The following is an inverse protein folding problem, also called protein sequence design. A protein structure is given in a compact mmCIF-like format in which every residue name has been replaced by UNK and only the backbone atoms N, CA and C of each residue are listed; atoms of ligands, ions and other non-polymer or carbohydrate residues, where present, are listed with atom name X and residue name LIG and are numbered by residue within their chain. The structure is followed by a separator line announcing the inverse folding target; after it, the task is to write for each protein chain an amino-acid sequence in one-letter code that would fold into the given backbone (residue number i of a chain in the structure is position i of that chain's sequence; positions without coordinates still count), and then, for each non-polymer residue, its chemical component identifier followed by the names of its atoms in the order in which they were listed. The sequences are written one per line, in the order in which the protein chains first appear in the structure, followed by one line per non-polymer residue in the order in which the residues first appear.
data_IF_291847227733
#
_entry.id   IF_291847227733
#
_cell.length_a   1.000
_cell.length_b   1.000
_cell.length_c   1.000
_cell.angle_alpha   90.00
_cell.angle_beta   90.00
_cell.angle_gamma   90.00
#
_symmetry.space_group_name_H-M   'P 1'
#
loop_
_entity.id
_entity.type
_entity.pdbx_description
1 polymer ?
#
# COMPACT_ATOMS: atom_id res chain seq x y z
N UNK A 1 16.92 2.71 25.10
CA UNK A 1 18.22 3.19 24.82
C UNK A 1 18.38 4.81 25.66
N UNK A 2 19.44 4.84 26.19
CA UNK A 2 19.74 6.72 26.51
C UNK A 2 19.61 7.61 25.16
N UNK A 3 18.47 8.59 25.10
CA UNK A 3 18.15 9.42 24.50
C UNK A 3 18.98 10.70 23.45
N UNK A 4 20.65 10.30 24.60
CA UNK A 4 21.46 10.86 24.18
C UNK A 4 21.94 10.71 22.67
N UNK A 5 21.82 9.10 22.35
CA UNK A 5 22.36 8.26 21.46
C UNK A 5 21.24 8.39 19.99
N UNK A 6 20.63 8.71 20.28
CA UNK A 6 18.93 8.86 19.24
C UNK A 6 19.66 9.70 17.52
N UNK A 7 20.22 10.42 17.78
CA UNK A 7 20.92 11.74 16.93
C UNK A 7 21.66 11.22 16.48
N UNK A 8 23.14 10.24 16.86
CA UNK A 8 24.38 9.77 16.78
C UNK A 8 24.23 8.73 15.94
N UNK A 9 25.10 8.97 15.21
CA UNK A 9 25.60 8.57 14.00
C UNK A 9 26.31 6.81 13.99
N UNK A 10 26.28 5.65 13.75
CA UNK A 10 26.59 4.69 13.95
C UNK A 10 27.95 4.37 13.73
N UNK A 11 28.67 5.31 12.46
CA UNK A 11 29.47 5.18 11.60
C UNK A 11 30.54 6.21 12.96
N UNK A 12 30.22 6.73 14.03
CA UNK A 12 30.80 7.61 14.86
C UNK A 12 31.16 6.80 15.98
N UNK A 13 30.38 5.62 16.43
CA UNK A 13 30.78 4.76 17.42
C UNK A 13 31.87 4.36 17.34
N UNK A 14 32.25 4.17 19.11
CA UNK A 14 33.42 3.60 19.49
C UNK A 14 33.15 1.94 19.35
N UNK A 15 34.04 1.31 19.30
CA UNK A 15 33.70 -0.48 19.38
C UNK A 15 32.77 -1.00 20.82
N UNK A 16 33.28 -0.26 21.92
CA UNK A 16 32.44 0.15 23.03
C UNK A 16 31.48 0.40 22.96
N UNK A 17 31.06 1.55 22.73
CA UNK A 17 29.99 1.69 22.41
C UNK A 17 28.57 0.89 21.63
N UNK A 18 29.47 0.33 20.52
CA UNK A 18 28.77 -0.59 19.61
C UNK A 18 28.44 -1.87 20.72
N UNK A 19 29.23 -2.35 21.36
CA UNK A 19 28.90 -3.45 22.02
C UNK A 19 27.89 -3.16 23.30
N UNK A 20 27.88 -1.75 24.14
CA UNK A 20 27.23 -1.75 24.95
C UNK A 20 25.78 -1.37 24.60
N UNK A 21 25.45 -1.36 23.30
CA UNK A 21 24.21 -1.04 22.40
C UNK A 21 23.71 -2.43 21.98
N UNK A 22 24.42 -3.28 21.58
CA UNK A 22 23.96 -4.62 21.45
C UNK A 22 24.38 -4.83 19.48
N UNK A 23 24.89 -3.58 19.24
CA UNK A 23 25.15 -3.79 17.50
C UNK A 23 26.31 -4.55 17.13
N UNK A 24 26.91 -5.47 18.13
CA UNK A 24 28.11 -6.09 17.49
C UNK A 24 27.74 -6.99 18.83
N UNK A 25 28.09 -8.21 18.80
CA UNK A 25 28.63 -9.11 20.02
C UNK A 25 27.96 -10.51 19.46
N UNK A 26 28.27 -11.96 20.92
CA UNK A 26 27.79 -13.23 20.31
C UNK A 26 26.53 -13.29 20.00
N UNK A 27 25.93 -12.45 20.38
CA UNK A 27 24.24 -12.44 20.58
C UNK A 27 23.47 -11.69 20.13
N UNK A 28 24.34 -10.88 18.74
CA UNK A 28 23.89 -10.18 17.80
C UNK A 28 23.27 -10.63 16.08
N UNK A 29 21.80 -10.56 15.69
CA UNK A 29 21.48 -11.38 14.39
C UNK A 29 22.73 -10.92 13.62
N UNK A 30 23.42 -11.89 12.48
CA UNK A 30 24.03 -11.60 11.77
C UNK A 30 24.77 -10.82 10.52
N UNK A 31 23.10 -10.35 10.69
CA UNK A 31 22.51 -9.47 9.57
C UNK A 31 23.09 -7.66 10.11
N UNK A 32 22.92 -7.55 11.33
CA UNK A 32 23.17 -6.64 12.54
C UNK A 32 24.14 -6.11 12.29
N UNK A 33 25.20 -7.54 12.49
CA UNK A 33 26.51 -7.28 12.51
C UNK A 33 27.25 -6.57 11.15
N UNK A 34 26.37 -7.24 10.14
CA UNK A 34 27.31 -6.90 8.89
C UNK A 34 26.57 -5.70 8.42
N UNK A 35 25.27 -4.89 8.95
CA UNK A 35 24.94 -3.94 8.56
C UNK A 35 26.21 -2.69 8.98
N UNK A 36 26.75 -3.25 10.54
CA UNK A 36 27.44 -2.03 11.13
C UNK A 36 28.71 -2.17 10.38
N UNK A 37 29.39 -3.29 10.01
CA UNK A 37 30.65 -3.68 9.10
C UNK A 37 30.56 -2.30 7.69
N UNK A 38 29.01 -3.43 6.87
CA UNK A 38 28.90 -2.08 5.81
C UNK A 38 29.16 -0.02 5.76
N UNK A 39 28.08 -0.08 7.35
CA UNK A 39 28.35 1.55 7.41
C UNK A 39 29.72 1.79 7.85
N UNK A 40 30.25 1.04 8.43
CA UNK A 40 31.97 1.90 9.19
C UNK A 40 32.77 1.38 7.82
N UNK A 41 32.88 0.67 6.75
CA UNK A 41 33.61 0.56 5.73
C UNK A 41 33.32 1.55 4.70
N UNK A 42 31.76 1.95 4.66
CA UNK A 42 31.88 3.44 3.59
C UNK A 42 31.12 3.79 4.24
N UNK A 43 31.36 4.82 4.98
CA UNK A 43 30.51 6.63 5.95
C UNK A 43 30.30 7.96 4.58
N UNK A 44 30.55 7.31 3.63
CA UNK A 44 30.50 7.88 2.52
C UNK A 44 28.95 7.85 2.26
N UNK A 45 28.48 6.48 1.74
CA UNK A 45 26.85 6.59 1.67
C UNK A 45 26.35 6.05 3.05
N UNK A 46 26.69 5.36 4.03
CA UNK A 46 26.07 4.90 4.80
C UNK A 46 26.12 5.77 6.33
N UNK A 47 27.03 6.86 6.27
CA UNK A 47 27.41 7.73 7.70
C UNK A 47 26.40 8.70 8.08
N UNK A 48 24.86 8.46 7.61
CA UNK A 48 23.94 9.55 8.02
C UNK A 48 22.88 8.59 8.86
N UNK A 49 23.23 6.58 8.65
CA UNK A 49 22.53 5.87 9.88
C UNK A 49 22.88 6.40 10.94
N UNK A 50 21.65 6.74 11.67
CA UNK A 50 21.75 7.15 13.48
C UNK A 50 21.77 5.88 14.13
N UNK A 51 21.63 5.66 15.43
CA UNK A 51 21.21 4.87 16.47
C UNK A 51 19.80 4.74 16.29
N UNK A 52 18.71 5.77 16.40
CA UNK A 52 17.20 5.40 16.40
C UNK A 52 17.02 4.35 15.41
N UNK A 53 17.87 4.94 14.04
CA UNK A 53 17.61 4.02 12.60
C UNK A 53 18.00 2.37 12.58
N UNK A 54 18.75 1.73 13.36
CA UNK A 54 19.46 1.20 13.51
C UNK A 54 18.66 -0.06 15.30
N UNK A 55 18.02 1.01 15.92
CA UNK A 55 17.31 0.19 17.04
C UNK A 55 15.70 -0.09 16.11
N UNK A 56 15.50 1.07 15.57
CA UNK A 56 14.03 0.49 14.88
C UNK A 56 14.14 -0.97 13.86
N UNK A 57 15.45 -0.65 13.15
CA UNK A 57 15.87 -1.90 12.02
C UNK A 57 15.57 -3.48 13.31
N UNK A 58 16.67 -3.36 14.43
CA UNK A 58 16.40 -4.20 14.79
C UNK A 58 15.49 -5.00 15.68
N UNK A 59 14.86 -4.11 16.29
CA UNK A 59 13.27 -4.08 16.88
C UNK A 59 12.00 -4.64 15.54
N UNK A 60 12.35 -4.42 14.33
CA UNK A 60 11.15 -5.05 13.70
C UNK A 60 11.47 -6.13 13.53
N UNK A 61 12.99 -6.41 13.70
CA UNK A 61 13.71 -7.57 12.96
C UNK A 61 13.30 -8.53 14.30
N UNK A 62 13.38 -8.36 15.37
CA UNK A 62 13.33 -9.02 16.67
C UNK A 62 11.90 -9.10 16.40
N UNK A 63 10.70 -8.66 15.81
CA UNK A 63 9.07 -8.71 15.45
C UNK A 63 8.94 -9.74 14.15
N UNK A 64 10.36 -10.22 13.74
CA UNK A 64 10.07 -11.23 12.32
C UNK A 64 10.59 -12.79 13.02
N UNK A 65 10.86 -12.24 14.89
CA UNK A 65 11.78 -13.57 15.33
C UNK A 65 10.73 -13.87 16.20
N UNK A 66 9.77 -14.09 16.49
CA UNK A 66 8.43 -14.49 17.12
C UNK A 66 8.32 -15.35 15.68
N UNK A 67 8.05 -16.95 16.32
CA UNK A 67 7.14 -17.70 15.15
C UNK A 67 5.51 -17.43 15.17
N UNK A 68 5.70 -16.82 13.89
CA UNK A 68 4.38 -16.51 13.48
C UNK A 68 3.23 -17.50 13.16
N UNK A 69 2.38 -17.76 14.12
CA UNK A 69 1.48 -18.90 13.58
C UNK A 69 1.53 -19.25 12.24
N UNK A 70 1.38 -20.00 11.39
CA UNK A 70 1.30 -20.73 10.00
C UNK A 70 0.46 -19.63 9.35
N UNK A 71 0.92 -19.16 8.23
CA UNK A 71 -0.01 -18.27 7.85
C UNK A 71 -1.47 -18.46 7.68
N UNK A 72 -2.27 -18.09 8.20
CA UNK A 72 -3.54 -18.57 7.63
C UNK A 72 -3.57 -18.83 6.46
N UNK A 73 -4.58 -19.60 5.40
CA UNK A 73 -4.56 -19.96 4.07
C UNK A 73 -5.69 -18.78 4.28
N UNK A 74 -5.49 -18.15 2.43
CA UNK A 74 -6.26 -17.21 2.22
C UNK A 74 -7.97 -17.27 2.66
N UNK A 75 -8.51 -18.70 2.59
CA UNK A 75 -9.57 -19.10 2.54
C UNK A 75 -9.93 -18.74 4.77
N UNK A 76 -8.99 -19.10 4.91
CA UNK A 76 -9.19 -19.16 6.47
C UNK A 76 -9.31 -17.78 6.79
N UNK A 77 -8.03 -17.23 6.37
CA UNK A 77 -8.80 -15.57 6.50
C UNK A 77 -10.02 -15.34 6.29
N UNK A 78 -10.23 -15.17 4.68
CA UNK A 78 -11.43 -15.19 4.32
C UNK A 78 -12.88 -15.35 5.53
N UNK A 79 -12.31 -16.76 6.16
CA UNK A 79 -14.14 -17.10 6.81
C UNK A 79 -13.49 -16.64 8.60
N UNK A 80 -12.63 -16.28 8.56
CA UNK A 80 -12.35 -15.89 10.09
C UNK A 80 -12.72 -14.41 10.32
N UNK A 81 -12.12 -13.24 9.25
CA UNK A 81 -12.90 -12.02 8.93
C UNK A 81 -14.52 -11.89 8.98
N UNK A 82 -15.19 -12.81 7.66
CA UNK A 82 -16.43 -12.67 7.47
C UNK A 82 -17.82 -13.45 8.10
N UNK A 83 -16.98 -14.53 9.20
CA UNK A 83 -17.73 -15.87 9.41
C UNK A 83 -19.28 -15.58 9.85
N UNK A 84 -19.58 -14.27 10.53
CA UNK A 84 -20.48 -13.71 10.87
C UNK A 84 -21.58 -12.27 10.03
N UNK A 85 -20.76 -12.42 8.77
CA UNK A 85 -21.42 -11.38 7.82
C UNK A 85 -21.81 -11.76 6.41
N UNK A 86 -22.85 -12.33 6.26
CA UNK A 86 -23.72 -13.00 5.35
C UNK A 86 -23.50 -12.40 3.98
N UNK A 87 -23.43 -11.30 4.10
CA UNK A 87 -23.63 -9.99 3.15
C UNK A 87 -22.48 -9.67 2.86
N UNK A 88 -20.70 -10.26 3.24
CA UNK A 88 -19.62 -9.42 3.32
C UNK A 88 -19.24 -9.61 1.62
N UNK A 89 -19.82 -10.69 0.70
CA UNK A 89 -19.67 -11.03 -0.39
C UNK A 89 -20.94 -10.44 -1.50
N UNK A 90 -21.76 -9.63 -1.09
CA UNK A 90 -22.31 -8.97 -2.35
C UNK A 90 -22.29 -7.49 -1.51
N UNK A 91 -23.18 -6.63 -2.94
CA UNK A 91 -23.00 -5.21 -2.77
C UNK A 91 -24.33 -5.15 -1.67
N UNK A 92 -24.78 -4.48 -1.02
CA UNK A 92 -25.17 -4.37 -0.28
C UNK A 92 -25.81 -2.90 0.03
N UNK A 93 -26.61 -2.24 -0.46
CA UNK A 93 -27.28 -0.70 -0.01
C UNK A 93 -26.81 -0.14 1.26
N UNK A 94 -26.12 0.86 1.44
CA UNK A 94 -25.64 2.37 0.66
C UNK A 94 -24.76 1.80 -0.33
N UNK A 95 -23.98 0.82 0.36
CA UNK A 95 -22.66 0.58 -0.33
C UNK A 95 -22.49 0.72 -1.95
N UNK A 96 -21.44 0.39 -2.55
CA UNK A 96 -21.23 0.78 -3.91
C UNK A 96 -20.15 -0.62 -4.50
N UNK A 97 -19.59 -1.74 -3.72
CA UNK A 97 -18.91 -2.37 -3.24
C UNK A 97 -19.10 -3.04 -1.96
N UNK A 98 -18.79 -4.62 -2.32
CA UNK A 98 -19.01 -5.59 -1.45
C UNK A 98 -18.16 -5.57 -0.56
N UNK A 99 -18.06 -5.66 0.81
CA UNK A 99 -17.00 -5.64 2.12
C UNK A 99 -15.72 -6.18 2.30
N UNK A 100 -15.79 -7.62 1.57
CA UNK A 100 -14.96 -8.45 1.04
C UNK A 100 -14.11 -7.56 -0.54
N UNK A 101 -14.59 -7.38 -0.85
CA UNK A 101 -14.17 -6.60 -2.46
C UNK A 101 -13.02 -5.16 -2.03
N UNK A 102 -13.44 -4.45 -1.05
CA UNK A 102 -13.54 -3.14 -0.18
C UNK A 102 -12.42 -3.20 0.67
N UNK A 103 -12.24 -5.03 1.42
CA UNK A 103 -10.97 -4.95 2.32
C UNK A 103 -10.10 -5.73 1.30
N UNK A 104 -10.05 -6.34 0.34
CA UNK A 104 -8.94 -7.38 0.00
C UNK A 104 -8.26 -6.36 -1.46
N UNK A 105 -9.37 -5.57 -1.83
CA UNK A 105 -8.56 -4.60 -3.41
C UNK A 105 -7.41 -4.71 -3.68
N UNK A 106 -6.57 -4.20 -2.17
CA UNK A 106 -4.82 -3.82 -2.24
C UNK A 106 -4.36 -5.33 -1.42
N UNK A 107 -5.16 -5.94 -1.60
CA UNK A 107 -3.66 -7.31 -0.93
C UNK A 107 -3.04 -7.34 -1.74
N UNK A 108 -1.74 -7.65 -1.23
CA UNK A 108 -0.19 -7.94 -1.54
C UNK A 108 0.09 -6.52 -1.58
N UNK A 109 -0.16 -5.43 -1.84
CA UNK A 109 0.67 -4.02 -1.47
C UNK A 109 1.47 -3.25 -0.25
N UNK A 110 0.65 -3.80 0.96
CA UNK A 110 1.42 -3.74 2.61
C UNK A 110 0.70 -4.66 3.23
N UNK A 111 0.89 -5.46 4.03
CA UNK A 111 0.50 -5.96 5.85
C UNK A 111 -1.24 -5.32 6.07
N UNK A 112 -1.01 -4.13 5.97
CA UNK A 112 -2.66 -3.63 6.32
C UNK A 112 -2.84 -2.21 5.25
N UNK A 113 -3.24 -2.97 4.20
CA UNK A 113 -3.72 -1.97 2.94
C UNK A 113 -4.71 -0.94 3.33
N UNK A 114 -4.88 0.22 2.77
CA UNK A 114 -6.00 0.41 2.97
C UNK A 114 -7.45 0.15 2.58
N UNK A 115 -8.77 0.14 2.69
CA UNK A 115 -9.93 0.09 2.16
C UNK A 115 -10.01 0.51 0.84
N UNK A 116 -10.32 -0.13 -0.06
CA UNK A 116 -11.35 0.33 -1.02
C UNK A 116 -12.43 1.47 -1.06
N UNK A 117 -12.68 2.92 -1.36
CA UNK A 117 -13.93 3.25 -1.48
C UNK A 117 -14.81 3.02 -2.26
N UNK A 118 -13.78 3.40 -4.17
CA UNK A 118 -15.00 3.14 -4.89
C UNK A 118 -13.74 2.75 -6.20
N UNK A 119 -13.94 2.07 -7.63
CA UNK A 119 -13.49 2.53 -8.68
C UNK A 119 -14.47 2.52 -9.37
N UNK A 120 -13.67 2.96 -10.78
CA UNK A 120 -14.69 3.05 -11.83
C UNK A 120 -14.62 2.10 -13.33
N UNK A 121 -13.44 0.86 -12.89
CA UNK A 121 -13.72 -0.08 -13.67
C UNK A 121 -14.36 -1.66 -13.06
N UNK A 122 -15.69 -1.52 -12.09
CA UNK A 122 -16.47 -2.34 -11.12
C UNK A 122 -16.57 -2.96 -12.42
N UNK A 123 -17.97 -2.24 -13.66
CA UNK A 123 -18.64 -3.60 -14.46
C UNK A 123 -17.84 -4.24 -15.42
N UNK A 124 -16.36 -3.83 -15.82
CA UNK A 124 -15.51 -4.11 -16.84
C UNK A 124 -14.58 -5.34 -16.37
N UNK A 125 -14.08 -5.21 -14.62
CA UNK A 125 -13.00 -5.65 -14.51
C UNK A 125 -13.92 -6.50 -12.50
N UNK A 126 -15.02 -7.45 -12.85
CA UNK A 126 -15.64 -7.89 -10.79
C UNK A 126 -14.13 -8.56 -10.65
N UNK A 127 -13.83 -8.14 -8.99
CA UNK A 127 -13.36 -9.28 -8.63
C UNK A 127 -13.68 -10.26 -7.79
N UNK A 128 -12.91 -11.05 -8.09
CA UNK A 128 -13.19 -12.60 -8.02
C UNK A 128 -13.72 -12.75 -6.35
N UNK A 129 -14.44 -13.44 -6.54
CA UNK A 129 -15.44 -13.62 -4.90
C UNK A 129 -15.74 -15.34 -4.38
N UNK A 130 -14.98 -15.73 -3.87
CA UNK A 130 -14.98 -16.93 -3.37
C UNK A 130 -16.38 -17.50 -3.44
N UNK A 131 -16.65 -18.82 -3.73
CA UNK A 131 -18.12 -19.75 -3.70
C UNK A 131 -18.11 -20.27 -2.00
N UNK A 132 -19.48 -20.59 -1.82
CA UNK A 132 -19.49 -21.01 -0.97
C UNK A 132 -18.68 -22.36 -0.71
N UNK A 133 -18.06 -22.99 0.38
CA UNK A 133 -17.48 -23.90 0.34
C UNK A 133 -16.14 -23.80 -0.25
N UNK A 134 -15.34 -23.16 -0.67
CA UNK A 134 -14.23 -23.60 -1.71
C UNK A 134 -12.96 -23.14 -0.18
N UNK A 135 -12.62 -24.21 -0.40
CA UNK A 135 -11.38 -24.40 0.95
C UNK A 135 -9.57 -23.79 0.29
N UNK A 136 -10.04 -23.76 -1.15
CA UNK A 136 -8.72 -23.69 -2.29
C UNK A 136 -8.51 -22.12 -2.52
N UNK A 137 -9.69 -21.16 -2.20
CA UNK A 137 -9.74 -20.05 -2.90
C UNK A 137 -8.58 -19.32 -2.26
N UNK A 138 -7.78 -18.35 -3.36
CA UNK A 138 -6.36 -17.47 -3.37
C UNK A 138 -7.11 -16.54 -3.38
N UNK A 139 -6.75 -14.85 -2.56
CA UNK A 139 -6.74 -13.81 -2.83
C UNK A 139 -6.10 -13.29 -3.86
N UNK A 140 -6.39 -12.34 -5.02
CA UNK A 140 -5.50 -12.07 -5.83
C UNK A 140 -4.51 -10.72 -4.99
N UNK A 141 -3.57 -11.18 -5.41
CA UNK A 141 -2.52 -10.40 -5.67
C UNK A 141 -1.76 -9.00 -5.87
N UNK A 142 -1.77 -7.87 -5.34
CA UNK A 142 -1.24 -6.77 -6.17
C UNK A 142 -0.12 -6.13 -5.71
N UNK A 143 0.71 -5.72 -6.83
CA UNK A 143 1.87 -5.25 -7.00
C UNK A 143 1.83 -3.86 -7.42
N UNK A 144 2.80 -2.41 -6.67
CA UNK A 144 2.83 -1.60 -7.29
C UNK A 144 4.06 -1.58 -7.97
N UNK A 145 3.71 -1.60 -9.66
CA UNK A 145 5.15 -1.47 -10.72
C UNK A 145 5.53 0.20 -11.11
N UNK A 146 6.65 0.18 -10.43
CA UNK A 146 7.21 1.56 -10.98
C UNK A 146 7.17 1.46 -12.10
N UNK A 147 6.60 2.71 -13.03
CA UNK A 147 7.08 3.11 -14.46
C UNK A 147 5.17 3.67 -14.91
N UNK A 148 5.39 5.26 -14.42
CA UNK A 148 4.55 6.18 -15.67
C UNK A 148 5.75 6.50 -16.78
N UNK A 149 6.94 6.56 -16.34
CA UNK A 149 7.83 6.97 -17.23
C UNK A 149 7.56 6.89 -18.60
N UNK A 150 7.52 7.80 -19.40
CA UNK A 150 6.97 7.74 -21.42
C UNK A 150 6.09 7.52 -21.72
N UNK A 151 4.99 7.32 -20.77
CA UNK A 151 3.99 7.61 -20.92
C UNK A 151 2.78 8.66 -21.16
N UNK A 152 1.53 8.82 -21.87
CA UNK A 152 1.01 9.87 -22.71
C UNK A 152 0.74 10.57 -21.29
N UNK A 153 0.28 9.44 -20.51
CA UNK A 153 -0.27 10.70 -19.28
C UNK A 153 0.77 11.44 -18.27
N UNK A 154 1.81 10.90 -18.11
CA UNK A 154 3.20 10.93 -17.37
C UNK A 154 3.25 13.09 -18.58
N UNK A 155 3.48 12.76 -19.60
CA UNK A 155 3.02 13.57 -20.47
C UNK A 155 2.75 15.24 -20.27
N UNK A 156 1.05 14.99 -20.02
CA UNK A 156 0.17 16.05 -19.67
C UNK A 156 0.19 15.74 -18.09
N UNK A 157 0.08 15.05 -17.55
CA UNK A 157 0.02 15.37 -15.63
C UNK A 157 0.33 16.59 -15.18
N UNK A 158 0.97 17.55 -15.55
CA UNK A 158 1.23 19.11 -15.15
C UNK A 158 -0.07 19.93 -15.00
N UNK A 159 -0.48 19.36 -16.62
CA UNK A 159 -2.02 20.07 -17.02
C UNK A 159 -3.40 19.64 -16.54
N UNK A 160 -3.09 18.06 -16.49
CA UNK A 160 -4.56 17.88 -16.11
C UNK A 160 -4.48 17.48 -14.38
N UNK A 161 -3.84 17.12 -13.79
CA UNK A 161 -3.74 16.74 -12.36
C UNK A 161 -4.42 18.28 -12.06
N UNK A 162 -3.93 19.56 -11.81
CA UNK A 162 -4.44 20.79 -10.82
C UNK A 162 -6.49 20.75 -11.26
N UNK A 163 -6.71 20.49 -12.76
CA UNK A 163 -7.87 20.69 -13.47
C UNK A 163 -8.48 19.60 -13.01
N UNK A 164 -8.00 18.10 -12.45
CA UNK A 164 -8.76 16.81 -11.82
C UNK A 164 -9.19 17.31 -9.86
N UNK A 165 -7.73 17.94 -9.74
CA UNK A 165 -7.64 18.56 -8.16
C UNK A 165 -9.06 19.68 -8.10
N UNK A 166 -9.11 20.67 -9.03
CA UNK A 166 -10.22 21.54 -9.34
C UNK A 166 -11.56 20.92 -9.28
N UNK A 167 -11.94 19.79 -9.97
CA UNK A 167 -13.18 19.01 -10.19
C UNK A 167 -13.56 18.69 -8.67
N UNK A 168 -12.15 17.51 -8.15
CA UNK A 168 -12.94 16.95 -6.86
C UNK A 168 -13.27 17.92 -5.91
N UNK A 169 -12.62 19.04 -5.73
CA UNK A 169 -13.34 20.29 -4.86
C UNK A 169 -13.95 20.76 -5.05
N UNK A 170 -14.94 21.24 -6.48
CA UNK A 170 -15.99 21.58 -6.82
C UNK A 170 -16.89 20.66 -6.64
N UNK A 171 -16.71 19.02 -6.36
CA UNK A 171 -17.79 18.36 -5.59
C UNK A 171 -17.90 18.16 -3.98
N UNK A 172 -16.85 19.01 -3.59
CA UNK A 172 -16.60 19.27 -2.10
C UNK A 172 -15.82 18.02 -1.38
N UNK A 173 -15.19 17.66 -2.14
CA UNK A 173 -14.20 16.05 -1.77
C UNK A 173 -13.13 16.50 -1.32
N UNK A 174 -12.70 16.49 0.32
CA UNK A 174 -11.87 16.44 0.92
C UNK A 174 -10.57 15.63 0.27
N UNK A 175 -9.66 16.17 -1.13
CA UNK A 175 -8.74 15.14 -1.27
C UNK A 175 -7.29 15.58 -0.16
N UNK A 176 -6.76 14.46 -0.42
CA UNK A 176 -5.52 14.24 0.26
C UNK A 176 -4.17 14.32 -0.16
N UNK A 177 -4.32 13.36 -1.11
CA UNK A 177 -3.27 12.63 -2.12
C UNK A 177 -3.66 12.39 -3.83
N UNK A 178 -3.16 13.07 -4.94
CA UNK A 178 -3.58 12.43 -6.05
C UNK A 178 -2.38 11.97 -6.78
N UNK A 179 -2.28 10.43 -6.92
CA UNK A 179 -0.94 9.75 -7.46
C UNK A 179 -1.19 9.25 -8.99
N UNK A 180 -0.30 9.06 -9.49
CA UNK A 180 -0.58 7.43 -10.65
C UNK A 180 0.20 6.61 -10.39
N UNK A 181 -0.54 5.46 -10.71
CA UNK A 181 0.16 4.04 -10.19
C UNK A 181 0.09 3.60 -11.73
N UNK A 182 0.69 2.36 -11.53
CA UNK A 182 0.11 1.13 -12.16
C UNK A 182 0.35 -0.09 -11.50
N UNK A 183 -0.70 -1.26 -11.34
CA UNK A 183 -0.64 -2.42 -10.85
C UNK A 183 -0.42 -3.30 -11.27
N UNK A 184 0.65 -4.07 -11.15
CA UNK A 184 0.42 -5.99 -11.58
C UNK A 184 -1.11 -6.52 -10.54
N UNK A 185 -1.51 -7.54 -11.01
CA UNK A 185 -2.56 -8.23 -10.29
C UNK A 185 -1.93 -9.88 -10.32
N UNK A 186 -1.54 -10.56 -9.55
CA UNK A 186 -1.60 -11.75 -9.60
C UNK A 186 -2.86 -12.66 -9.44
N UNK A 187 -3.27 -13.45 -10.52
CA UNK A 187 -4.31 -14.49 -10.02
C UNK A 187 -4.10 -15.68 -10.31
N UNK A 188 -5.08 -16.69 -9.47
CA UNK A 188 -4.98 -18.02 -9.53
C UNK A 188 -5.77 -19.08 -9.98
N UNK A 189 -4.98 -20.06 -10.71
CA UNK A 189 -6.50 -20.32 -11.44
C UNK A 189 -6.16 -21.99 -11.37
N UNK A 190 -6.59 -22.58 -10.11
CA UNK A 190 -5.65 -23.58 -9.22
C UNK A 190 -4.46 -23.22 -8.93
N UNK A 191 -3.69 -24.19 -9.23
CA UNK A 191 -2.36 -23.81 -8.51
C UNK A 191 -1.11 -23.09 -9.85
N UNK A 192 -1.92 -22.64 -10.74
CA UNK A 192 -1.32 -21.52 -11.99
C UNK A 192 -1.57 -20.19 -11.64
N UNK A 193 -0.28 -19.40 -11.68
CA UNK A 193 -0.01 -18.29 -11.28
C UNK A 193 -0.37 -17.29 -12.44
N UNK A 194 -0.98 -16.02 -12.58
CA UNK A 194 -1.32 -15.47 -13.50
C UNK A 194 -1.13 -14.09 -13.84
N UNK A 195 -0.15 -13.33 -13.95
CA UNK A 195 0.14 -11.85 -13.82
C UNK A 195 -0.38 -11.24 -14.85
N UNK A 196 -1.49 -10.37 -14.68
CA UNK A 196 -2.03 -9.26 -15.72
C UNK A 196 -1.44 -8.01 -15.26
N UNK A 197 -0.87 -6.90 -16.28
CA UNK A 197 -0.82 -5.96 -15.93
C UNK A 197 -1.85 -5.18 -16.43
N UNK A 198 -2.79 -4.34 -15.21
CA UNK A 198 -3.39 -3.37 -15.27
C UNK A 198 -2.96 -1.74 -15.77
N UNK A 199 -4.40 -1.46 -16.60
CA UNK A 199 -4.17 0.20 -16.95
C UNK A 199 -3.53 1.01 -16.03
N UNK A 200 -3.19 2.09 -16.24
CA UNK A 200 -2.34 3.26 -15.52
C UNK A 200 -3.80 3.16 -14.60
N UNK A 201 -3.61 3.76 -13.45
CA UNK A 201 -4.39 4.18 -11.94
C UNK A 201 -4.65 5.51 -11.90
N UNK A 202 -5.41 6.43 -11.73
CA UNK A 202 -5.86 7.42 -10.85
C UNK A 202 -6.03 7.03 -9.74
N UNK A 203 -4.83 7.29 -8.69
CA UNK A 203 -5.18 6.71 -7.51
C UNK A 203 -5.28 7.86 -6.51
N UNK A 204 -6.72 7.98 -5.77
CA UNK A 204 -6.86 8.74 -5.19
C UNK A 204 -7.29 8.93 -3.81
N UNK A 205 -6.68 9.24 -2.99
CA UNK A 205 -6.90 9.27 -1.23
C UNK A 205 -7.30 10.86 -1.12
N UNK A 206 -8.89 10.71 -0.28
CA UNK A 206 -9.61 11.27 0.67
C UNK A 206 -8.88 11.48 2.10
N UNK A 207 -9.81 12.09 2.80
CA UNK A 207 -9.71 12.33 4.41
C UNK A 207 -10.75 11.35 4.66
N UNK A 208 -10.37 10.55 5.66
CA UNK A 208 -11.25 9.49 6.57
C UNK A 208 -12.27 10.12 6.52
N UNK A 209 -13.41 9.58 6.80
CA UNK A 209 -14.80 10.39 7.22
C UNK A 209 -15.26 11.54 6.65
N UNK A 210 -14.99 11.84 5.25
CA UNK A 210 -15.22 13.24 4.84
C UNK A 210 -16.58 12.99 3.94
N UNK A 211 -16.24 12.08 3.26
CA UNK A 211 -16.95 11.41 2.15
C UNK A 211 -17.45 9.86 2.16
N UNK A 212 -18.04 9.61 1.03
CA UNK A 212 -18.66 8.04 0.40
C UNK A 212 -18.41 7.64 -0.78
N UNK A 213 -18.77 6.41 -0.85
CA UNK A 213 -18.37 5.42 -2.50
C UNK A 213 -19.54 5.97 -3.35
N UNK A 214 -21.11 6.76 -3.13
CA UNK A 214 -21.64 7.11 -3.92
C UNK A 214 -20.79 8.68 -4.48
N UNK A 215 -20.46 9.58 -3.63
CA UNK A 215 -19.93 10.85 -3.70
C UNK A 215 -19.27 10.99 -4.72
N UNK A 216 -18.23 9.73 -4.25
CA UNK A 216 -16.59 10.06 -5.46
C UNK A 216 -17.05 9.08 -6.98
N UNK A 217 -17.91 8.05 -6.85
CA UNK A 217 -18.87 7.59 -8.01
C UNK A 217 -19.59 8.86 -8.72
N UNK A 218 -19.90 9.96 -8.40
CA UNK A 218 -21.19 11.03 -8.61
C UNK A 218 -19.57 12.12 -9.36
N UNK A 219 -18.35 11.94 -8.69
CA UNK A 219 -17.63 13.15 -9.36
C UNK A 219 -16.63 12.40 -10.35
N UNK A 220 -16.81 11.19 -10.18
CA UNK A 220 -15.75 10.19 -11.12
C UNK A 220 -16.04 10.49 -12.61
N UNK A 221 -17.09 10.86 -13.61
CA UNK A 221 -17.23 11.11 -14.47
C UNK A 221 -16.73 12.21 -15.26
N UNK A 222 -16.62 13.18 -14.47
CA UNK A 222 -15.72 14.69 -14.43
C UNK A 222 -14.22 14.56 -14.23
N UNK A 223 -13.76 13.49 -14.05
CA UNK A 223 -12.36 13.07 -13.98
C UNK A 223 -12.34 12.69 -15.15
N UNK A 224 -12.85 11.84 -15.69
CA UNK A 224 -13.14 10.98 -16.62
C UNK A 224 -13.06 11.78 -18.27
N UNK A 225 -13.83 12.89 -18.05
CA UNK A 225 -13.85 13.78 -19.34
C UNK A 225 -12.68 14.34 -19.10
N UNK A 226 -12.08 15.19 -17.79
CA UNK A 226 -10.75 15.93 -18.58
C UNK A 226 -9.44 14.71 -18.55
N UNK A 227 -9.99 13.80 -18.49
CA UNK A 227 -8.55 12.79 -18.69
C UNK A 227 -8.78 12.55 -20.57
N UNK A 228 -10.03 12.51 -21.27
CA UNK A 228 -10.58 11.87 -22.27
C UNK A 228 -10.44 13.36 -23.08
N UNK A 229 -10.44 14.32 -22.62
CA UNK A 229 -10.67 15.14 -23.29
C UNK A 229 -8.72 15.35 -24.16
N UNK A 230 -7.73 15.27 -23.64
CA UNK A 230 -6.36 15.07 -24.13
C UNK A 230 -6.32 13.57 -24.50
N UNK A 231 -6.98 12.76 -24.87
CA UNK A 231 -7.22 11.40 -25.25
C UNK A 231 -6.68 10.46 -24.49
N UNK A 232 -6.71 10.64 -23.18
CA UNK A 232 -6.09 9.68 -22.21
C UNK A 232 -7.83 8.75 -21.87
N UNK A 233 -7.94 7.55 -22.18
CA UNK A 233 -8.84 6.54 -22.38
C UNK A 233 -8.57 5.69 -21.55
N UNK A 234 -7.73 4.95 -21.26
CA UNK A 234 -7.01 3.91 -20.87
C UNK A 234 -6.71 4.28 -19.25
N UNK A 235 -7.71 4.14 -18.46
CA UNK A 235 -7.21 5.19 -16.93
C UNK A 235 -8.40 4.08 -16.70
N UNK A 236 -8.14 3.85 -15.11
CA UNK A 236 -8.95 3.34 -13.97
C UNK A 236 -8.68 4.27 -12.78
N UNK A 237 -10.02 5.10 -12.47
CA UNK A 237 -9.50 6.22 -11.13
C UNK A 237 -10.29 4.88 -10.13
N UNK A 238 -9.26 5.14 -8.89
CA UNK A 238 -9.67 4.38 -7.76
C UNK A 238 -9.23 5.36 -6.60
N UNK A 239 -10.05 5.32 -5.79
CA UNK A 239 -10.28 6.00 -4.36
C UNK A 239 -10.42 5.07 -3.28
N UNK A 240 -9.67 5.64 -2.48
CA UNK A 240 -9.56 5.25 -1.42
C UNK A 240 -9.24 6.20 0.39
N UNK A 241 -9.23 5.95 1.10
CA UNK A 241 -9.65 6.79 2.51
C UNK A 241 -7.68 6.29 2.85
N UNK A 242 -7.56 7.56 3.55
CA UNK A 242 -6.31 7.69 3.76
C UNK A 242 -5.88 8.66 4.41
N UNK A 243 -5.62 8.30 6.30
CA UNK A 243 -4.48 9.29 7.01
C UNK A 243 -3.44 10.01 7.18
N UNK A 244 -2.96 10.93 6.43
CA UNK A 244 -1.33 11.69 6.43
C UNK A 244 -1.14 11.70 7.75
N UNK A 245 -0.39 10.83 8.10
CA UNK A 245 0.48 10.82 9.25
C UNK A 245 1.53 11.76 9.71
N UNK A 246 1.62 12.75 10.27
CA UNK A 246 2.80 13.90 10.15
C UNK A 246 3.75 12.91 10.38
N UNK A 247 5.16 12.61 9.99
CA UNK A 247 6.39 11.92 10.71
C UNK A 247 6.60 13.27 11.72
N UNK A 248 6.46 12.94 12.99
CA UNK A 248 7.42 13.42 14.01
C UNK A 248 9.15 13.33 13.97
N UNK A 249 9.88 14.33 13.49
CA UNK A 249 11.20 14.28 13.66
C UNK A 249 11.83 14.74 14.58
#
# INVERSE_FOLDING_TARGET
MDSSYDRKKVADLSEEELLSLGYIGENVPSNITAMVEQIRADPTHFGRVTCSQMDWIIREESRQSEPAPPPLSDAELVSSLFSNDPDAFSVVGPDMISKYEKRFWYHGISRNPPDLLWRSDLETNPFPIPSAGDLSFKIPVKEIHPGMFGTRLQAVWSTVAPQIIGSIKAHGIQLTTLQTVRFSTTTFEGDTEKETMRPAVIWITVKPDTTNAQAVCDATPDIMRILSDVQITDVVVEWYEGAVERLLG
#
